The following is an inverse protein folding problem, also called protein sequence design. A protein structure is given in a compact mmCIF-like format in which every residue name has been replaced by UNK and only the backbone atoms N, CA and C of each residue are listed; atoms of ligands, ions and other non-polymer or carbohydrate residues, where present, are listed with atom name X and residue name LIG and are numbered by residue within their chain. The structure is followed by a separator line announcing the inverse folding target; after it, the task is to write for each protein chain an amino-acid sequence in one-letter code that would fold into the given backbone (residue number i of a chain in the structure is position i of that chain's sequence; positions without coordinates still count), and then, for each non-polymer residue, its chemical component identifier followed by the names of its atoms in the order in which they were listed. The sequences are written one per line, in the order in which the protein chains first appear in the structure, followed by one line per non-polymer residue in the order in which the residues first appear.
data_IF_164601129280
#
_entry.id   IF_164601129280
#
_cell.length_a   1.000
_cell.length_b   1.000
_cell.length_c   1.000
_cell.angle_alpha   90.00
_cell.angle_beta   90.00
_cell.angle_gamma   90.00
#
_symmetry.space_group_name_H-M   'P 1'
#
loop_
_entity.id
_entity.type
_entity.pdbx_description
1 polymer ?
#
# COMPACT_ATOMS: atom_id res chain seq x y z
N UNK A 1 -28.44 2.43 -5.91
CA UNK A 1 -28.79 3.35 -4.72
C UNK A 1 -27.65 4.78 -5.09
N UNK A 2 -27.87 5.82 -4.78
CA UNK A 2 -27.06 6.61 -4.88
C UNK A 2 -25.18 6.45 -4.20
N UNK A 3 -24.33 6.72 -4.80
CA UNK A 3 -23.37 6.25 -4.13
C UNK A 3 -22.81 7.99 -3.45
N UNK A 4 -22.68 8.00 -2.36
CA UNK A 4 -21.69 9.54 -1.43
C UNK A 4 -20.26 9.46 -1.85
N UNK A 5 -19.74 10.45 -2.07
CA UNK A 5 -18.31 10.14 -2.36
C UNK A 5 -17.43 11.53 -1.35
N UNK A 6 -16.37 10.92 -1.15
CA UNK A 6 -15.63 12.19 -0.25
C UNK A 6 -14.71 13.21 -1.06
N UNK A 7 -14.94 14.28 -1.70
CA UNK A 7 -13.59 14.89 -2.25
C UNK A 7 -12.88 15.53 -1.13
N UNK A 8 -11.13 14.90 -1.34
CA UNK A 8 -10.26 15.70 -0.68
C UNK A 8 -9.17 16.34 -1.37
N UNK A 9 -8.99 17.95 -0.95
CA UNK A 9 -8.25 18.62 -1.70
C UNK A 9 -6.63 18.05 -1.35
N UNK A 10 -5.91 17.07 -1.65
CA UNK A 10 -4.72 16.85 -0.94
C UNK A 10 -4.23 16.22 -2.20
N UNK A 11 -2.78 16.46 -2.44
CA UNK A 11 -1.65 16.03 -3.19
C UNK A 11 -1.71 14.52 -3.08
N UNK A 12 -2.12 13.75 -3.35
CA UNK A 12 -2.14 12.10 -3.46
C UNK A 12 -2.02 11.35 -4.93
N UNK A 13 -1.34 10.64 -4.55
CA UNK A 13 -0.57 9.77 -5.87
C UNK A 13 -2.19 9.20 -6.61
N UNK A 14 -3.32 9.17 -5.71
CA UNK A 14 -4.49 8.30 -6.01
C UNK A 14 -5.27 9.24 -6.40
N UNK A 15 -5.55 9.56 -7.83
CA UNK A 15 -7.10 10.13 -7.92
C UNK A 15 -8.25 9.91 -7.29
N UNK A 16 -8.66 8.44 -7.35
CA UNK A 16 -10.04 8.00 -6.87
C UNK A 16 -9.86 6.84 -6.09
N UNK A 17 -10.79 6.64 -4.65
CA UNK A 17 -10.62 6.02 -4.12
C UNK A 17 -11.66 4.93 -3.86
N UNK A 18 -12.09 4.11 -4.26
CA UNK A 18 -13.08 3.46 -4.37
C UNK A 18 -13.55 2.11 -3.58
N UNK A 19 -14.08 2.27 -2.20
CA UNK A 19 -14.43 1.37 -1.53
C UNK A 19 -15.39 0.03 -1.96
N UNK A 20 -15.92 -1.21 -0.73
CA UNK A 20 -16.13 -2.14 -1.07
C UNK A 20 -17.86 -2.11 -1.41
N UNK A 21 -18.68 -0.86 -0.60
CA UNK A 21 -20.05 -0.67 -0.46
C UNK A 21 -20.29 -0.19 -2.31
N UNK A 22 -19.39 0.82 -3.00
CA UNK A 22 -19.30 1.45 -3.98
C UNK A 22 -18.53 0.44 -5.72
N UNK A 23 -18.15 -0.67 -4.94
CA UNK A 23 -17.40 -1.43 -6.18
C UNK A 23 -18.63 -2.72 -6.13
N UNK A 24 -19.29 -3.04 -5.02
CA UNK A 24 -20.41 -4.00 -4.88
C UNK A 24 -21.57 -3.10 -5.73
N UNK A 25 -21.86 -1.67 -5.16
CA UNK A 25 -23.02 -0.65 -6.14
C UNK A 25 -22.76 -1.17 -7.52
N UNK A 26 -21.14 -0.72 -8.15
CA UNK A 26 -21.19 -0.81 -9.21
C UNK A 26 -21.14 -2.37 -10.15
N UNK A 27 -21.50 -3.35 -9.07
CA UNK A 27 -21.09 -5.21 -9.13
C UNK A 27 -19.86 -5.11 -10.54
N UNK A 28 -18.54 -4.38 -9.55
CA UNK A 28 -17.51 -4.37 -10.45
C UNK A 28 -17.23 -5.92 -9.85
N UNK A 29 -15.91 -6.44 -10.57
CA UNK A 29 -15.12 -7.62 -10.69
C UNK A 29 -13.91 -7.24 -10.38
N UNK A 30 -13.25 -7.14 -9.65
CA UNK A 30 -12.02 -7.11 -9.48
C UNK A 30 -10.92 -7.98 -9.61
N UNK A 31 -10.03 -8.37 -10.70
CA UNK A 31 -8.96 -9.40 -10.86
C UNK A 31 -7.58 -8.63 -10.33
N UNK A 32 -6.92 -9.05 -9.35
CA UNK A 32 -5.74 -8.95 -8.76
C UNK A 32 -4.63 -9.22 -9.60
N UNK A 33 -4.89 -10.53 -9.96
CA UNK A 33 -4.10 -11.16 -11.07
C UNK A 33 -3.83 -10.32 -12.46
N UNK A 34 -4.87 -10.19 -12.74
CA UNK A 34 -5.16 -9.60 -14.04
C UNK A 34 -4.71 -7.31 -14.06
N UNK A 35 -4.31 -7.40 -13.13
CA UNK A 35 -4.59 -6.07 -12.84
C UNK A 35 -6.27 -5.10 -13.83
N UNK A 36 -6.96 -5.84 -13.36
CA UNK A 36 -8.13 -5.08 -14.03
C UNK A 36 -9.71 -5.46 -13.42
N UNK A 37 -10.70 -3.98 -13.30
CA UNK A 37 -11.71 -4.15 -13.11
C UNK A 37 -12.41 -4.40 -14.05
N UNK A 38 -13.77 -5.39 -14.24
CA UNK A 38 -14.95 -5.21 -14.72
C UNK A 38 -16.13 -5.06 -13.86
N UNK A 39 -17.14 -4.28 -14.90
CA UNK A 39 -18.30 -4.08 -14.32
C UNK A 39 -19.65 -3.83 -15.32
N UNK A 40 -20.60 -3.98 -15.58
CA UNK A 40 -21.77 -3.66 -15.96
C UNK A 40 -22.23 -2.42 -16.50
N UNK A 41 -22.45 -2.34 -17.96
CA UNK A 41 -22.63 -1.19 -19.06
C UNK A 41 -23.65 -1.47 -19.47
N UNK A 42 -24.28 -0.25 -19.69
CA UNK A 42 -25.80 -0.23 -21.00
C UNK A 42 -24.98 -0.59 -22.13
N UNK A 43 -25.52 -2.30 -22.84
CA UNK A 43 -24.71 -2.82 -23.77
C UNK A 43 -23.80 -3.51 -23.20
N UNK A 44 -23.13 -3.71 -22.49
CA UNK A 44 -22.10 -5.27 -22.07
C UNK A 44 -21.16 -4.55 -20.95
N UNK A 45 -20.00 -4.75 -20.64
CA UNK A 45 -18.97 -5.20 -20.22
C UNK A 45 -18.02 -4.22 -19.79
N UNK A 46 -17.90 -3.27 -19.25
CA UNK A 46 -16.64 -1.79 -18.93
C UNK A 46 -15.88 -2.35 -18.00
N UNK A 47 -14.07 -2.60 -19.13
CA UNK A 47 -12.90 -2.89 -18.34
C UNK A 47 -12.84 -1.59 -18.30
N UNK A 48 -12.05 -1.50 -16.71
CA UNK A 48 -10.64 -0.83 -16.34
C UNK A 48 -9.44 -1.45 -16.32
N UNK A 49 -8.28 -1.34 -17.03
CA UNK A 49 -6.80 -1.61 -16.91
C UNK A 49 -5.57 -1.28 -16.25
N UNK A 50 -5.22 -1.93 -15.43
CA UNK A 50 -3.81 -0.90 -14.50
C UNK A 50 -3.19 -0.41 -15.74
N UNK A 51 -2.49 0.62 -15.37
CA UNK A 51 -1.07 0.74 -16.12
C UNK A 51 0.20 0.69 -15.05
N UNK A 52 0.56 -0.35 -15.11
CA UNK A 52 1.65 -0.67 -13.80
C UNK A 52 2.35 0.75 -14.36
N UNK A 53 2.97 1.04 -15.40
CA UNK A 53 4.23 2.35 -16.09
C UNK A 53 3.39 3.21 -15.70
N UNK A 54 2.58 3.61 -15.70
CA UNK A 54 1.94 5.04 -15.65
C UNK A 54 1.74 5.01 -13.92
N UNK A 55 1.13 4.01 -13.30
CA UNK A 55 0.96 3.84 -11.81
C UNK A 55 2.40 4.09 -11.28
N UNK A 56 3.62 3.50 -11.50
CA UNK A 56 4.85 3.81 -10.84
C UNK A 56 5.24 5.12 -11.10
N UNK A 57 5.15 5.58 -12.47
CA UNK A 57 5.60 7.23 -12.67
C UNK A 57 4.68 8.09 -11.62
N UNK A 58 3.44 8.12 -11.59
CA UNK A 58 2.57 8.19 -10.76
C UNK A 58 3.29 8.51 -9.14
N UNK A 59 3.66 7.89 -8.56
CA UNK A 59 4.00 7.07 -7.54
C UNK A 59 5.20 7.58 -7.32
N UNK A 60 6.66 7.50 -8.47
CA UNK A 60 7.79 8.22 -8.41
C UNK A 60 7.26 10.07 -8.12
N UNK A 61 6.36 10.57 -8.86
CA UNK A 61 6.13 11.84 -9.26
C UNK A 61 5.45 12.30 -7.85
N UNK A 62 4.85 11.66 -7.25
CA UNK A 62 4.61 12.22 -5.73
C UNK A 62 5.67 12.00 -4.80
N UNK A 63 6.48 10.66 -4.77
CA UNK A 63 7.49 10.98 -4.02
C UNK A 63 8.51 12.60 -4.56
N UNK A 64 8.75 12.89 -5.67
CA UNK A 64 9.72 14.14 -5.74
C UNK A 64 9.11 15.07 -5.73
N UNK A 65 7.49 15.26 -5.65
CA UNK A 65 6.90 16.71 -5.07
C UNK A 65 7.16 16.84 -3.87
N UNK A 66 6.53 15.49 -3.05
CA UNK A 66 7.31 15.32 -1.71
C UNK A 66 8.55 16.22 -1.20
N UNK A 67 9.50 15.60 -1.82
CA UNK A 67 11.13 15.91 -1.77
C UNK A 67 11.01 17.62 -2.24
N UNK A 68 10.53 18.20 -3.47
CA UNK A 68 10.87 19.52 -3.49
C UNK A 68 9.83 20.44 -2.53
N UNK A 69 8.99 19.93 -1.66
CA UNK A 69 8.52 20.66 -0.75
C UNK A 69 9.32 20.65 0.51
N UNK A 70 10.59 19.95 0.88
CA UNK A 70 11.41 19.57 1.79
C UNK A 70 12.46 20.72 1.58
N UNK A 71 12.97 21.16 0.19
CA UNK A 71 13.99 21.61 -0.29
C UNK A 71 14.03 23.37 -0.43
N UNK A 72 12.68 23.60 -0.25
CA UNK A 72 12.98 25.44 -0.08
C UNK A 72 12.29 25.81 1.57
N UNK A 73 13.53 24.96 2.24
CA UNK A 73 13.58 25.43 4.32
C UNK A 73 15.25 25.15 4.28
N UNK A 74 15.98 25.06 3.52
CA UNK A 74 17.12 25.02 3.39
C UNK A 74 18.52 25.96 2.94
N UNK A 75 19.33 26.82 3.56
CA UNK A 75 20.22 27.25 2.93
C UNK A 75 21.74 26.74 2.04
N UNK A 76 21.60 27.28 0.31
CA UNK A 76 23.29 26.78 -0.27
C UNK A 76 24.00 26.64 0.68
N UNK A 77 24.89 25.85 0.37
CA UNK A 77 25.95 25.72 0.11
C UNK A 77 26.73 24.83 -0.65
N UNK A 78 27.49 25.46 -1.68
CA UNK A 78 27.76 24.83 -3.18
C UNK A 78 28.94 23.97 -2.64
N UNK A 79 29.88 22.99 -3.20
CA UNK A 79 30.84 22.69 -3.36
C UNK A 79 31.44 21.93 -4.24
N UNK A 80 32.23 22.35 -5.42
CA UNK A 80 32.78 21.80 -6.23
C UNK A 80 34.22 20.72 -6.15
N UNK A 81 34.32 19.49 -6.95
CA UNK A 81 35.57 19.34 -7.18
C UNK A 81 34.91 17.33 -7.09
N UNK A 82 35.55 15.86 -7.35
CA UNK A 82 36.56 15.97 -8.28
C UNK A 82 35.75 14.90 -9.90
N UNK A 83 36.51 15.31 -10.70
CA UNK A 83 37.26 14.33 -11.86
C UNK A 83 37.57 13.68 -11.77
N UNK A 84 37.71 11.81 -12.45
CA UNK A 84 37.22 10.95 -13.46
C UNK A 84 38.43 10.61 -14.11
N UNK A 85 38.66 9.31 -14.18
CA UNK A 85 38.70 8.71 -15.01
C UNK A 85 38.52 6.69 -15.30
N UNK A 86 38.26 6.83 -16.53
CA UNK A 86 37.46 5.75 -16.52
C UNK A 86 38.87 4.96 -17.78
N UNK A 87 39.03 3.76 -18.04
CA UNK A 87 37.78 3.28 -19.21
C UNK A 87 38.06 1.55 -18.82
N UNK A 88 36.93 0.38 -19.73
CA UNK A 88 36.40 0.37 -20.78
C UNK A 88 35.41 -0.96 -20.67
N UNK A 89 34.52 -1.36 -21.45
CA UNK A 89 33.22 -1.71 -21.15
C UNK A 89 33.01 -3.07 -20.52
N UNK A 90 31.61 -3.66 -20.21
CA UNK A 90 30.72 -4.69 -20.11
C UNK A 90 29.42 -4.26 -20.79
N UNK A 91 29.45 -5.44 -21.54
CA UNK A 91 28.11 -5.37 -22.73
C UNK A 91 26.49 -5.12 -21.81
N UNK A 92 25.63 -4.11 -21.73
CA UNK A 92 24.27 -4.20 -21.41
C UNK A 92 23.68 -4.67 -20.83
N UNK A 93 23.37 -5.55 -19.26
CA UNK A 93 21.80 -5.43 -19.20
C UNK A 93 21.57 -4.26 -18.40
N UNK A 94 20.27 -4.17 -18.63
CA UNK A 94 19.84 -2.63 -17.61
C UNK A 94 18.68 -3.31 -16.56
N UNK A 95 19.75 -4.05 -15.80
CA UNK A 95 18.91 -3.63 -14.40
C UNK A 95 19.04 -2.67 -13.64
N UNK A 96 17.78 -1.96 -14.45
CA UNK A 96 17.43 -0.63 -13.96
C UNK A 96 17.47 -0.65 -12.41
N UNK A 97 18.63 -0.07 -11.29
CA UNK A 97 18.98 -0.20 -9.76
C UNK A 97 17.63 -0.06 -9.78
N UNK A 98 17.15 -0.80 -9.20
CA UNK A 98 15.78 -0.73 -7.66
C UNK A 98 16.03 0.47 -6.40
N UNK A 99 16.33 1.54 -7.24
CA UNK A 99 16.18 2.75 -6.35
C UNK A 99 15.41 2.23 -5.07
N UNK A 100 15.84 1.98 -3.87
CA UNK A 100 15.36 1.56 -2.93
C UNK A 100 14.45 2.99 -2.45
N UNK A 101 12.85 2.80 -2.60
CA UNK A 101 12.40 3.93 -2.56
C UNK A 101 12.17 3.82 -1.20
N UNK A 102 13.04 5.17 -1.03
CA UNK A 102 12.58 5.66 1.08
C UNK A 102 11.56 6.40 0.87
N UNK A 103 10.77 6.46 1.98
CA UNK A 103 8.99 7.36 1.93
C UNK A 103 9.48 8.39 2.24
N UNK A 104 8.85 9.00 1.54
CA UNK A 104 8.44 11.05 1.12
C UNK A 104 8.80 12.06 2.05
N UNK A 105 8.55 10.95 3.35
CA UNK A 105 8.80 11.83 4.84
C UNK A 105 9.03 11.22 6.00
N UNK A 106 10.22 11.64 6.93
CA UNK A 106 10.52 10.91 7.95
C UNK A 106 9.55 10.08 8.96
N UNK A 107 9.73 8.98 9.25
CA UNK A 107 8.56 8.52 10.11
C UNK A 107 9.27 8.63 11.48
N UNK A 108 8.28 8.99 12.47
CA UNK A 108 8.29 9.13 14.16
C UNK A 108 8.13 7.47 14.28
N UNK A 109 8.59 6.87 15.29
CA UNK A 109 8.47 5.98 16.09
C UNK A 109 7.69 6.36 17.41
N UNK A 110 6.36 5.64 17.10
CA UNK A 110 5.46 5.71 18.53
C UNK A 110 5.55 4.50 19.37
N UNK A 111 5.42 4.66 20.70
CA UNK A 111 4.92 2.85 21.31
C UNK A 111 3.42 3.18 21.71
N UNK A 112 2.96 2.12 20.60
CA UNK A 112 1.59 1.31 20.95
C UNK A 112 0.84 1.49 22.75
N UNK A 113 2.10 0.35 23.16
CA UNK A 113 2.15 0.43 24.54
C UNK A 113 3.04 0.63 25.18
N UNK A 114 2.63 1.56 26.20
CA UNK A 114 3.70 2.44 27.42
C UNK A 114 4.61 1.00 27.97
N UNK A 115 6.19 1.26 27.79
CA UNK A 115 6.94 0.46 28.30
C UNK A 115 7.50 -1.20 27.26
N UNK A 116 7.07 -0.90 26.26
CA UNK A 116 7.10 -2.34 25.52
C UNK A 116 7.86 -1.88 24.17
N UNK A 117 9.12 -2.11 23.77
CA UNK A 117 10.04 -1.65 23.01
C UNK A 117 9.20 -2.31 21.36
N UNK A 118 9.14 -3.60 21.72
CA UNK A 118 8.73 -4.45 20.63
C UNK A 118 7.26 -4.27 20.27
N UNK A 119 6.15 -3.09 20.87
CA UNK A 119 5.33 -2.96 20.20
C UNK A 119 5.24 -1.32 19.75
N UNK A 120 5.41 -0.95 18.80
CA UNK A 120 5.84 0.62 17.67
C UNK A 120 5.41 0.42 16.72
N UNK A 121 4.56 1.71 16.63
CA UNK A 121 4.02 2.00 14.97
C UNK A 121 5.14 3.09 14.17
N UNK A 122 4.65 3.67 13.21
CA UNK A 122 5.74 4.47 12.99
C UNK A 122 4.60 5.15 12.33
N UNK A 123 4.55 6.39 12.13
CA UNK A 123 3.59 7.79 12.18
C UNK A 123 4.28 8.70 11.04
N UNK A 124 3.75 9.60 10.16
CA UNK A 124 4.48 10.68 9.57
C UNK A 124 5.30 11.97 10.41
N UNK A 125 5.67 12.28 10.27
CA UNK A 125 7.17 13.09 11.03
C UNK A 125 6.02 14.77 10.93
N UNK A 126 5.32 15.15 9.65
CA UNK A 126 4.76 16.09 9.08
C UNK A 126 3.90 16.40 9.97
N UNK A 127 2.92 15.63 10.38
CA UNK A 127 1.96 16.01 11.29
C UNK A 127 1.93 16.99 12.01
N UNK A 128 0.40 17.88 11.86
CA UNK A 128 1.01 18.68 12.96
C UNK A 128 0.75 18.24 14.56
N UNK A 129 1.01 18.69 15.49
CA UNK A 129 0.99 18.22 17.04
C UNK A 129 -0.20 17.55 17.76
N UNK A 130 -1.32 19.03 17.22
CA UNK A 130 -2.98 18.31 17.89
C UNK A 130 -3.23 17.28 17.21
N UNK A 131 -2.97 16.90 15.29
CA UNK A 131 -3.09 15.92 14.60
C UNK A 131 -2.63 14.60 15.17
N UNK A 132 -1.27 14.58 15.57
CA UNK A 132 -0.30 13.67 15.74
C UNK A 132 -0.54 13.20 17.35
N UNK A 133 -1.15 13.83 18.39
CA UNK A 133 -1.25 13.36 19.79
C UNK A 133 -2.86 12.45 19.77
N UNK A 134 -3.71 13.10 18.81
CA UNK A 134 -4.94 12.49 18.53
C UNK A 134 -4.65 11.08 17.82
N UNK A 135 -3.99 11.27 16.93
CA UNK A 135 -3.41 9.78 16.59
C UNK A 135 -3.07 9.14 17.69
N UNK A 136 -1.78 9.45 17.96
CA UNK A 136 -1.36 8.44 18.55
C UNK A 136 -2.56 7.50 19.96
N UNK A 137 -3.19 8.99 20.25
CA UNK A 137 -4.00 8.56 21.54
C UNK A 137 -5.32 7.83 20.94
N UNK A 138 -5.59 7.95 19.73
CA UNK A 138 -6.56 6.89 19.00
C UNK A 138 -5.67 5.19 18.43
N UNK A 139 -4.46 5.53 18.27
CA UNK A 139 -4.21 4.05 18.28
C UNK A 139 -3.70 3.37 19.71
N UNK A 140 -3.39 4.41 20.88
CA UNK A 140 -3.36 3.56 22.14
C UNK A 140 -4.55 2.86 22.55
N UNK A 141 -5.22 3.82 22.28
CA UNK A 141 -6.92 3.58 22.78
C UNK A 141 -7.70 2.02 22.00
N UNK A 142 -6.87 1.85 20.74
CA UNK A 142 -6.76 0.91 20.12
C UNK A 142 -6.12 -0.59 19.59
N UNK A 143 -5.20 -0.84 20.82
CA UNK A 143 -4.30 -1.73 20.70
C UNK A 143 -3.94 -2.83 20.61
N UNK A 144 -5.59 -3.41 20.91
CA UNK A 144 -5.92 -4.74 20.80
C UNK A 144 -6.45 -4.77 19.27
N UNK A 145 -6.62 -3.95 18.53
CA UNK A 145 -6.86 -4.11 17.36
C UNK A 145 -5.27 -5.18 16.19
N UNK A 146 -4.11 -4.73 17.06
CA UNK A 146 -3.20 -5.32 16.51
C UNK A 146 -2.38 -6.47 17.09
N UNK A 147 -2.72 -7.34 15.71
CA UNK A 147 -1.48 -8.72 16.27
C UNK A 147 -0.14 -8.75 16.35
N UNK A 148 0.68 -8.77 17.64
CA UNK A 148 1.57 -8.17 17.88
C UNK A 148 2.59 -9.59 17.51
N UNK A 149 1.88 -10.68 18.01
CA UNK A 149 2.22 -11.85 17.85
C UNK A 149 1.17 -13.00 17.29
N UNK A 150 1.91 -14.35 16.19
CA UNK A 150 0.89 -14.82 15.10
C UNK A 150 -0.55 -15.28 16.43
N UNK A 151 0.26 -15.72 17.81
CA UNK A 151 -0.77 -16.13 18.78
C UNK A 151 -2.22 -14.84 18.20
N UNK A 152 -1.63 -13.84 18.60
CA UNK A 152 -3.03 -12.51 18.55
C UNK A 152 -4.03 -12.94 17.63
N UNK A 153 -3.58 -13.13 16.35
CA UNK A 153 -4.49 -13.44 15.07
C UNK A 153 -5.26 -15.00 15.77
N UNK A 154 -6.16 -14.46 16.24
CA UNK A 154 -7.26 -15.22 16.37
C UNK A 154 -7.97 -15.67 14.51
N UNK A 155 -7.82 -16.53 14.28
CA UNK A 155 -8.78 -17.16 12.73
C UNK A 155 -9.79 -16.57 13.11
N UNK A 156 -10.40 -16.45 11.67
CA UNK A 156 -11.41 -16.47 11.39
C UNK A 156 -12.88 -17.53 11.96
N UNK A 157 -13.39 -17.89 12.68
CA UNK A 157 -14.57 -18.82 12.96
C UNK A 157 -14.45 -19.63 11.94
N UNK A 158 -13.89 -20.88 11.44
CA UNK A 158 -14.11 -21.80 10.50
C UNK A 158 -16.13 -21.74 10.24
N UNK A 159 -16.74 -21.68 11.08
CA UNK A 159 -18.33 -21.64 10.63
C UNK A 159 -18.72 -20.28 9.88
N UNK A 160 -18.05 -19.12 10.05
CA UNK A 160 -17.82 -17.83 9.41
C UNK A 160 -17.75 -18.15 7.73
N UNK A 161 -16.33 -18.77 7.88
CA UNK A 161 -15.93 -18.52 6.23
C UNK A 161 -15.24 -20.08 6.14
N UNK A 162 -15.82 -21.19 6.23
CA UNK A 162 -15.52 -22.65 5.65
C UNK A 162 -16.39 -22.52 4.62
N UNK A 163 -15.97 -22.93 3.15
CA UNK A 163 -16.56 -23.69 2.25
C UNK A 163 -16.70 -24.91 2.40
N UNK A 164 -17.81 -26.03 2.18
CA UNK A 164 -17.90 -27.28 2.43
C UNK A 164 -17.84 -27.55 0.79
N UNK A 165 -16.69 -28.29 0.90
CA UNK A 165 -16.67 -29.01 -0.75
C UNK A 165 -17.74 -30.19 -0.93
N UNK A 166 -18.48 -30.02 -1.25
CA UNK A 166 -19.29 -31.29 -1.78
C UNK A 166 -19.16 -33.10 -2.01
N UNK A 167 -17.93 -33.18 -1.37
CA UNK A 167 -17.47 -35.00 -1.66
C UNK A 167 -18.43 -35.76 -1.09
N UNK A 168 -18.46 -36.84 -2.20
CA UNK A 168 -19.09 -37.93 -1.83
C UNK A 168 -18.14 -38.69 -0.46
N UNK A 169 -18.59 -39.28 0.69
CA UNK A 169 -17.95 -39.61 1.59
C UNK A 169 -17.05 -40.97 1.17
N UNK A 170 -17.79 -41.42 0.75
CA UNK A 170 -17.48 -42.99 -0.28
C UNK A 170 -15.90 -42.99 -1.37
N UNK A 171 -15.93 -41.93 -1.57
CA UNK A 171 -14.77 -41.83 -2.11
C UNK A 171 -13.34 -41.53 -1.57
N UNK A 172 -12.33 -42.41 -1.46
CA UNK A 172 -11.15 -42.28 -1.05
C UNK A 172 -10.25 -41.23 -1.92
N UNK A 173 -9.41 -39.82 -0.95
CA UNK A 173 -8.98 -39.26 -0.94
C UNK A 173 -7.29 -40.11 -2.14
N UNK A 174 -7.18 -39.02 -2.89
CA UNK A 174 -5.80 -39.16 -3.33
C UNK A 174 -4.63 -38.10 -3.08
N UNK A 175 -3.73 -38.69 -2.67
CA UNK A 175 -2.62 -37.79 -2.32
C UNK A 175 -1.48 -37.19 -3.74
N UNK A 176 -1.49 -36.23 -4.22
CA UNK A 176 -1.08 -36.00 -5.64
C UNK A 176 0.28 -35.60 -4.92
N UNK A 177 1.88 -36.01 -5.24
CA UNK A 177 2.94 -35.19 -4.86
C UNK A 177 3.33 -34.32 -5.91
N UNK A 178 3.85 -33.27 -5.52
CA UNK A 178 4.15 -32.03 -5.74
C UNK A 178 5.69 -32.36 -6.53
N UNK A 179 5.71 -32.06 -8.04
CA UNK A 179 6.78 -31.76 -8.67
C UNK A 179 7.47 -30.54 -8.20
#
# INVERSE_FOLDING_TARGET
MPIKFLVVDIPSAYNVILGHPTLNAFRAIISTYHLKIKFPVVGGVGEVQADIIQARKCYMEAIMRGKKRVLEEAPDEENPNKRGKDPMPRPKRKEEALVAVQPIEELLTVELIPGDPDKVMKIGSKMKEDIREQVISCLQKNKEIFAWTPQDLEGIDPGVITHHLNLDPTIRSAKQNRT
#
